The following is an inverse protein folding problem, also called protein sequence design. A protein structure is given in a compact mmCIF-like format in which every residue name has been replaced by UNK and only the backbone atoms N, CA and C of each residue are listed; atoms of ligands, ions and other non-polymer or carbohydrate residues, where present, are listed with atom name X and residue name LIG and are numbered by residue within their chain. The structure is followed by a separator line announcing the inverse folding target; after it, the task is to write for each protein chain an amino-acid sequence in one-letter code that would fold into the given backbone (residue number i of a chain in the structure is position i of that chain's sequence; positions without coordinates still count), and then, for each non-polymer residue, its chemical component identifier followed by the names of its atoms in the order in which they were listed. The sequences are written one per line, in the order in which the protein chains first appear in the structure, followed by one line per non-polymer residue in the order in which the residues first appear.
data_IF_274896365328
#
_entry.id   IF_274896365328
#
_cell.length_a   1.000
_cell.length_b   1.000
_cell.length_c   1.000
_cell.angle_alpha   90.00
_cell.angle_beta   90.00
_cell.angle_gamma   90.00
#
_symmetry.space_group_name_H-M   'P 1'
#
loop_
_entity.id
_entity.type
_entity.pdbx_description
1 polymer ?
#
# COMPACT_ATOMS: atom_id res chain seq x y z
N UNK A 1 -3.15 30.18 -21.89
CA UNK A 1 -2.80 28.99 -21.70
C UNK A 1 -2.11 28.74 -20.35
N UNK A 2 -3.82 28.05 -19.91
CA UNK A 2 -4.09 27.82 -18.51
C UNK A 2 -3.57 26.52 -17.91
N UNK A 3 -2.49 26.12 -16.97
CA UNK A 3 -2.44 24.94 -16.29
C UNK A 3 -3.03 23.93 -16.02
N UNK A 4 -3.65 23.11 -15.92
CA UNK A 4 -4.89 22.23 -15.70
C UNK A 4 -3.93 22.31 -14.42
N UNK A 5 -4.29 22.61 -13.33
CA UNK A 5 -4.84 23.00 -11.95
C UNK A 5 -5.09 21.55 -11.69
N UNK A 6 -4.29 20.62 -10.33
CA UNK A 6 -4.80 18.96 -10.32
C UNK A 6 -5.96 19.16 -9.51
N UNK A 7 -7.19 18.67 -9.92
CA UNK A 7 -8.21 18.39 -9.34
C UNK A 7 -7.86 17.56 -7.75
N UNK A 8 -8.19 18.70 -6.47
CA UNK A 8 -7.43 17.93 -5.23
C UNK A 8 -8.84 16.96 -4.92
N UNK A 9 -9.82 16.65 -5.35
CA UNK A 9 -10.60 15.50 -5.49
C UNK A 9 -10.17 14.13 -6.01
N UNK A 10 -9.73 14.56 -7.22
CA UNK A 10 -8.45 13.63 -7.83
C UNK A 10 -7.48 12.84 -7.20
N UNK A 11 -6.76 13.92 -6.44
CA UNK A 11 -5.69 13.97 -5.40
C UNK A 11 -5.98 12.48 -4.22
N UNK A 12 -7.19 13.30 -3.63
CA UNK A 12 -7.60 12.37 -2.32
C UNK A 12 -8.17 11.65 -2.67
N UNK A 13 -8.64 11.05 -4.10
CA UNK A 13 -9.13 9.79 -4.73
C UNK A 13 -7.87 8.81 -4.83
N UNK A 14 -7.03 9.21 -5.47
CA UNK A 14 -5.77 8.44 -5.51
C UNK A 14 -4.58 8.36 -4.66
N UNK A 15 -4.68 9.49 -3.40
CA UNK A 15 -4.36 8.86 -1.97
C UNK A 15 -5.27 7.57 -1.26
N UNK A 16 -6.73 7.87 -1.60
CA UNK A 16 -7.08 6.50 -1.27
C UNK A 16 -7.20 5.17 -1.88
N UNK A 17 -6.84 5.28 -3.14
CA UNK A 17 -6.25 4.22 -3.51
C UNK A 17 -5.34 3.66 -3.62
N UNK A 18 -3.96 4.63 -3.01
CA UNK A 18 -3.03 4.01 -2.45
C UNK A 18 -2.75 3.25 -1.28
N UNK A 19 -3.93 3.82 -0.41
CA UNK A 19 -4.00 3.05 0.89
C UNK A 19 -4.49 1.42 0.87
N UNK A 20 -5.64 1.80 -0.02
CA UNK A 20 -6.31 0.46 -0.80
C UNK A 20 -5.21 -0.65 -1.39
N UNK A 21 -4.25 -0.38 -2.31
CA UNK A 21 -3.17 -1.56 -2.90
C UNK A 21 -2.39 -1.71 -1.57
N UNK A 22 -2.31 -0.91 -0.89
CA UNK A 22 -0.91 -1.14 0.16
C UNK A 22 -1.53 -2.02 1.10
N UNK A 23 -2.68 -1.90 1.60
CA UNK A 23 -3.27 -2.76 2.65
C UNK A 23 -3.42 -4.20 1.85
N UNK A 24 -3.96 -4.01 0.43
CA UNK A 24 -3.98 -5.83 -0.17
C UNK A 24 -3.11 -6.25 0.09
N UNK A 25 -1.64 -5.55 -0.45
CA UNK A 25 -0.80 -6.01 -0.99
C UNK A 25 -0.12 -6.50 0.96
N UNK A 26 0.00 -5.69 1.80
CA UNK A 26 0.54 -5.70 3.16
C UNK A 26 -0.18 -7.47 3.22
N UNK A 27 -1.96 -7.39 3.72
CA UNK A 27 -2.50 -8.83 3.92
C UNK A 27 -2.06 -10.19 3.21
N UNK A 28 -2.20 -9.94 1.98
CA UNK A 28 -1.13 -11.20 1.02
C UNK A 28 -0.03 -11.45 1.62
N UNK A 29 0.89 -10.62 2.91
CA UNK A 29 2.22 -10.82 3.07
C UNK A 29 2.93 -10.37 1.92
N UNK A 30 2.97 -9.46 1.55
CA UNK A 30 3.95 -8.94 0.62
C UNK A 30 4.29 -7.45 1.34
N UNK A 31 5.45 -7.53 1.63
CA UNK A 31 6.37 -6.13 2.48
C UNK A 31 5.94 -5.18 1.55
N UNK A 32 5.40 -4.03 2.07
CA UNK A 32 5.34 -2.59 1.67
C UNK A 32 6.13 -1.94 1.67
N UNK A 33 7.00 -1.87 1.08
CA UNK A 33 8.04 -1.01 0.97
C UNK A 33 7.74 0.41 1.07
N UNK A 34 8.09 1.49 1.91
CA UNK A 34 7.46 3.07 2.42
C UNK A 34 8.12 3.42 1.16
N UNK A 35 7.35 4.49 0.23
CA UNK A 35 8.11 5.56 -0.94
C UNK A 35 8.86 6.23 -0.42
N UNK A 36 8.79 6.79 0.54
CA UNK A 36 10.28 7.82 1.22
C UNK A 36 11.11 6.30 1.76
N UNK A 37 12.50 6.48 1.26
CA UNK A 37 13.36 5.60 1.23
C UNK A 37 13.93 5.13 2.80
N UNK A 38 13.94 4.57 3.48
CA UNK A 38 14.57 3.77 3.90
C UNK A 38 15.41 2.68 3.73
N UNK A 39 16.53 3.18 3.75
CA UNK A 39 17.99 2.28 2.91
C UNK A 39 17.66 0.99 3.65
N UNK A 40 17.79 -0.24 2.29
CA UNK A 40 17.59 -1.51 3.22
C UNK A 40 16.37 -2.07 3.00
N UNK A 41 15.22 -1.41 2.29
CA UNK A 41 13.92 -2.34 2.48
C UNK A 41 13.73 -3.21 0.85
N UNK A 42 13.10 -4.18 1.02
CA UNK A 42 12.79 -5.07 -0.68
C UNK A 42 11.52 -5.19 0.27
N UNK A 43 10.89 -4.69 -1.34
CA UNK A 43 8.75 -4.51 -0.92
C UNK A 43 8.45 -4.32 -2.62
N UNK A 44 7.04 -4.07 -2.44
CA UNK A 44 6.58 -3.35 -3.67
C UNK A 44 6.21 -2.07 -2.78
N UNK A 45 6.79 -1.26 -4.11
CA UNK A 45 6.25 0.22 -3.80
C UNK A 45 5.42 0.71 -4.62
N UNK A 46 4.44 1.74 -3.75
CA UNK A 46 3.58 2.29 -4.59
C UNK A 46 3.32 3.53 -4.15
N UNK A 47 3.13 4.04 -5.26
CA UNK A 47 3.40 5.59 -5.81
C UNK A 47 2.03 6.60 -6.69
N UNK A 48 1.60 6.98 -6.57
CA UNK A 48 0.57 7.87 -7.38
C UNK A 48 1.67 8.61 -8.76
N UNK A 49 0.81 8.14 -9.76
CA UNK A 49 1.37 8.66 -11.21
C UNK A 49 1.19 9.99 -11.66
N UNK A 50 2.27 10.36 -10.91
CA UNK A 50 2.21 11.89 -10.79
C UNK A 50 2.48 12.84 -11.96
N UNK A 51 2.39 12.29 -13.17
CA UNK A 51 3.24 13.19 -14.47
C UNK A 51 1.66 13.18 -15.23
N UNK A 52 0.58 11.52 -15.11
CA UNK A 52 -0.90 11.87 -15.42
C UNK A 52 -1.73 11.84 -14.89
N UNK A 53 -1.49 11.50 -13.57
CA UNK A 53 -2.81 11.67 -12.28
C UNK A 53 -3.45 10.37 -12.60
N UNK A 54 -3.26 9.46 -13.68
CA UNK A 54 -4.11 8.27 -13.88
C UNK A 54 -4.28 7.40 -13.37
N UNK A 55 -3.23 6.94 -12.17
CA UNK A 55 -3.41 5.93 -11.33
C UNK A 55 -2.42 5.91 -10.16
N UNK A 56 -2.12 4.86 -9.54
CA UNK A 56 -1.51 4.03 -8.30
C UNK A 56 -0.52 3.52 -9.47
N UNK A 57 0.65 3.85 -9.28
CA UNK A 57 1.93 2.88 -10.01
C UNK A 57 2.50 1.94 -8.65
N UNK A 58 2.86 0.74 -9.27
CA UNK A 58 2.97 -0.44 -8.27
C UNK A 58 4.11 -0.96 -9.30
N UNK A 59 5.02 -0.97 -8.49
CA UNK A 59 6.90 -2.08 -8.49
C UNK A 59 6.72 -2.75 -7.35
N UNK A 60 8.22 -3.64 -7.47
CA UNK A 60 8.80 -4.88 -7.05
C UNK A 60 10.31 -3.88 -6.78
N UNK A 61 10.45 -3.19 -5.70
CA UNK A 61 11.96 -2.80 -5.31
C UNK A 61 12.34 -3.74 -4.63
N UNK A 62 14.07 -4.33 -5.55
CA UNK A 62 14.65 -5.19 -4.82
C UNK A 62 15.40 -4.74 -3.68
N UNK A 63 16.31 -5.02 -2.59
CA UNK A 63 16.86 -4.73 -1.61
C UNK A 63 18.63 -3.87 -2.21
N UNK A 64 18.93 -3.57 -1.71
CA UNK A 64 19.86 -2.58 -2.53
C UNK A 64 20.95 -3.34 -2.27
N UNK A 65 21.47 -3.80 -1.19
CA UNK A 65 22.96 -5.03 -0.83
C UNK A 65 22.64 -5.78 -2.21
N UNK A 66 21.54 -6.16 -2.75
CA UNK A 66 21.67 -6.90 -4.18
C UNK A 66 22.36 -6.58 -4.78
N UNK A 67 21.34 -5.11 -5.79
CA UNK A 67 21.96 -3.73 -6.48
C UNK A 67 23.72 -3.72 -6.60
N UNK A 68 23.66 -3.25 -5.13
CA UNK A 68 25.26 -2.88 -4.96
C UNK A 68 25.95 -3.82 -5.16
N UNK A 69 25.61 -5.50 -4.69
CA UNK A 69 26.71 -6.28 -4.56
C UNK A 69 26.78 -6.36 -6.67
N UNK A 70 25.51 -6.43 -7.32
CA UNK A 70 26.06 -6.70 -8.48
C UNK A 70 26.24 -5.69 -9.41
N UNK A 71 26.64 -4.12 -8.82
CA UNK A 71 26.98 -3.10 -9.13
C UNK A 71 28.86 -2.58 -8.64
N UNK A 72 28.97 -3.81 -7.75
CA UNK A 72 30.80 -3.65 -7.44
C UNK A 72 31.36 -4.57 -8.70
N UNK A 73 30.48 -5.97 -8.47
CA UNK A 73 30.72 -7.31 -9.22
C UNK A 73 31.18 -6.78 -10.90
N UNK A 74 30.41 -6.06 -11.39
CA UNK A 74 30.60 -5.10 -12.74
C UNK A 74 31.91 -4.35 -12.65
N UNK A 75 31.90 -3.58 -11.95
CA UNK A 75 33.32 -2.43 -11.56
C UNK A 75 34.33 -3.34 -11.02
N UNK A 76 34.58 -4.49 -10.71
CA UNK A 76 35.78 -5.11 -10.70
C UNK A 76 36.69 -5.87 -11.61
N UNK A 77 35.10 -6.60 -12.31
CA UNK A 77 35.35 -6.98 -14.09
C UNK A 77 35.10 -6.89 -15.29
N UNK A 78 35.15 -5.70 -15.86
CA UNK A 78 34.44 -4.71 -16.76
C UNK A 78 34.36 -5.11 -18.05
N UNK A 79 35.51 -6.40 -18.22
CA UNK A 79 36.24 -7.50 -19.52
C UNK A 79 36.22 -8.95 -19.11
N UNK A 80 36.31 -9.09 -17.56
CA UNK A 80 36.50 -10.75 -17.60
C UNK A 80 34.80 -11.39 -17.23
N UNK A 81 34.41 -11.95 -18.12
CA UNK A 81 33.43 -12.71 -17.93
C UNK A 81 31.86 -12.11 -17.90
N UNK A 82 31.32 -11.21 -18.67
CA UNK A 82 30.27 -11.12 -18.65
C UNK A 82 28.67 -11.94 -18.62
N UNK A 83 29.20 -13.25 -18.38
CA UNK A 83 28.39 -14.50 -18.02
C UNK A 83 27.65 -14.12 -16.63
N UNK A 84 28.26 -13.62 -15.48
CA UNK A 84 28.36 -13.50 -13.93
C UNK A 84 27.17 -12.31 -14.23
N UNK A 85 27.47 -11.37 -14.76
CA UNK A 85 26.47 -10.11 -15.09
C UNK A 85 25.25 -10.46 -16.03
N UNK A 86 25.37 -11.32 -16.98
CA UNK A 86 24.17 -11.96 -17.51
C UNK A 86 23.23 -12.93 -16.78
N UNK A 87 24.35 -13.37 -15.94
CA UNK A 87 23.21 -14.61 -15.07
C UNK A 87 22.69 -13.30 -14.21
N UNK A 88 22.83 -12.74 -13.50
CA UNK A 88 22.75 -11.79 -12.37
C UNK A 88 21.47 -11.21 -12.73
N UNK A 89 21.46 -10.66 -14.09
CA UNK A 89 20.71 -9.91 -14.71
C UNK A 89 19.51 -10.80 -14.90
N UNK A 90 19.14 -11.95 -15.56
CA UNK A 90 18.69 -12.32 -15.80
C UNK A 90 17.77 -13.48 -14.72
N UNK A 91 18.19 -13.32 -13.28
CA UNK A 91 17.65 -13.71 -12.22
C UNK A 91 16.81 -12.25 -11.97
N UNK A 92 17.75 -11.47 -11.97
CA UNK A 92 17.09 -10.22 -11.57
C UNK A 92 15.32 -9.68 -12.67
N UNK A 93 16.00 -9.85 -13.42
CA UNK A 93 14.59 -9.92 -14.15
C UNK A 93 13.50 -10.86 -13.98
N UNK A 94 13.65 -12.11 -13.82
CA UNK A 94 12.61 -13.37 -13.92
C UNK A 94 12.29 -13.27 -11.87
N UNK A 95 13.13 -12.55 -11.02
CA UNK A 95 12.40 -11.99 -9.74
C UNK A 95 11.14 -10.80 -9.97
N UNK A 96 11.73 -9.84 -10.68
CA UNK A 96 11.27 -8.72 -11.17
C UNK A 96 9.79 -8.98 -11.77
N UNK A 97 10.03 -10.06 -12.48
CA UNK A 97 8.83 -11.09 -13.11
C UNK A 97 7.93 -11.69 -12.61
N UNK A 98 8.30 -12.31 -11.90
CA UNK A 98 7.34 -13.18 -10.87
C UNK A 98 6.59 -12.39 -9.78
N UNK A 99 7.75 -11.18 -9.14
CA UNK A 99 6.94 -10.48 -8.09
C UNK A 99 5.55 -9.11 -9.05
N UNK A 100 6.03 -9.05 -10.02
CA UNK A 100 4.95 -8.13 -11.22
C UNK A 100 3.50 -9.20 -11.41
N UNK A 101 4.08 -10.45 -11.20
CA UNK A 101 2.75 -11.81 -11.86
C UNK A 101 2.11 -11.42 -10.36
N UNK A 102 2.81 -11.98 -9.03
CA UNK A 102 2.71 -11.65 -7.79
C UNK A 102 1.55 -10.96 -7.58
N UNK A 103 1.99 -9.69 -7.62
CA UNK A 103 1.14 -8.54 -7.41
C UNK A 103 -0.49 -8.11 -7.94
N UNK A 104 -0.21 -8.38 -9.90
CA UNK A 104 -1.15 -8.33 -10.49
C UNK A 104 -2.46 -9.57 -9.82
N UNK A 105 -1.59 -10.56 -10.02
CA UNK A 105 -2.34 -11.78 -9.28
C UNK A 105 -3.35 -11.66 -7.79
N UNK A 106 -2.94 -10.95 -7.04
CA UNK A 106 -3.20 -10.26 -5.73
C UNK A 106 -4.27 -9.64 -6.09
N UNK A 107 -3.68 -8.20 -6.83
CA UNK A 107 -4.59 -7.20 -6.91
C UNK A 107 -5.70 -7.49 -7.93
N UNK A 108 -5.65 -8.11 -8.80
CA UNK A 108 -7.11 -8.52 -9.28
C UNK A 108 -8.28 -9.41 -8.66
N UNK A 109 -7.23 -10.32 -7.72
CA UNK A 109 -8.44 -10.74 -7.07
C UNK A 109 -9.17 -9.92 -6.18
N UNK A 110 -8.28 -8.98 -5.55
CA UNK A 110 -9.06 -8.16 -4.53
C UNK A 110 -9.75 -7.53 -5.42
N UNK A 111 -10.00 -7.39 -6.80
CA UNK A 111 -11.25 -6.52 -7.21
C UNK A 111 -10.44 -5.63 -7.68
N UNK A 112 -9.28 -4.65 -8.01
CA UNK A 112 -8.61 -3.96 -8.69
C UNK A 112 -8.54 -3.90 -10.03
N UNK A 113 -8.84 -2.60 -10.68
CA UNK A 113 -8.38 -2.93 -12.38
C UNK A 113 -7.11 -2.72 -12.79
N UNK A 114 -5.78 -3.56 -12.55
CA UNK A 114 -4.54 -3.42 -13.13
C UNK A 114 -4.03 -3.30 -14.63
N UNK A 115 -3.39 -2.62 -15.12
CA UNK A 115 -3.13 -2.66 -16.21
C UNK A 115 -1.24 -2.61 -16.31
N UNK A 116 -0.57 -3.64 -17.14
CA UNK A 116 0.92 -3.65 -17.38
C UNK A 116 0.94 -1.82 -17.37
N UNK A 117 2.72 -1.32 -17.22
CA UNK A 117 2.79 0.07 -18.17
C UNK A 117 3.31 -0.07 -19.20
N UNK A 118 3.93 0.95 -20.00
CA UNK A 118 4.71 1.11 -21.21
C UNK A 118 5.92 1.59 -20.73
N UNK A 119 6.41 1.33 -19.48
CA UNK A 119 7.66 1.47 -19.15
C UNK A 119 8.65 0.89 -19.44
N UNK A 120 9.32 1.08 -20.32
CA UNK A 120 10.46 -0.30 -20.78
C UNK A 120 11.91 0.63 -19.63
N UNK A 121 11.86 1.13 -19.04
CA UNK A 121 12.78 1.03 -17.86
C UNK A 121 12.52 0.63 -16.37
N UNK A 122 11.10 0.22 -16.07
CA UNK A 122 10.20 -0.18 -15.51
C UNK A 122 9.03 -1.45 -16.04
N UNK A 123 9.70 -2.44 -16.43
CA UNK A 123 8.91 -3.62 -17.39
C UNK A 123 8.16 -4.28 -16.71
N UNK A 124 8.39 -4.69 -15.00
CA UNK A 124 7.06 -5.12 -14.46
C UNK A 124 6.42 -4.34 -13.43
N UNK A 125 6.16 -2.68 -13.82
CA UNK A 125 5.60 -1.77 -12.96
C UNK A 125 3.95 -1.78 -13.87
N UNK A 126 3.12 -2.00 -12.56
CA UNK A 126 1.54 -2.09 -12.92
C UNK A 126 1.07 -0.69 -12.52
N UNK A 127 -0.15 -0.29 -13.30
CA UNK A 127 -0.70 0.73 -12.93
C UNK A 127 -2.23 0.25 -12.55
N UNK A 128 -2.65 0.91 -11.75
CA UNK A 128 -3.74 0.64 -10.75
C UNK A 128 -4.87 1.58 -11.03
N UNK A 129 -5.60 1.84 -11.66
CA UNK A 129 -6.72 2.92 -12.02
C UNK A 129 -8.09 2.81 -10.92
N UNK A 130 -8.74 1.86 -10.64
CA UNK A 130 -9.74 2.28 -9.67
C UNK A 130 -10.10 0.47 -9.09
N UNK A 131 -10.96 0.73 -8.00
CA UNK A 131 -11.40 -0.13 -7.34
C UNK A 131 -12.74 -1.06 -7.81
N UNK A 132 -13.11 -1.51 -8.54
CA UNK A 132 -14.20 -2.59 -8.90
C UNK A 132 -15.53 -2.95 -7.99
N UNK A 133 -14.61 -4.00 -6.71
CA UNK A 133 -15.52 -4.19 -6.03
C UNK A 133 -14.34 -3.86 -4.31
N UNK A 134 -15.66 -3.63 -3.34
CA UNK A 134 -14.86 -4.03 -1.98
C UNK A 134 -14.07 -4.79 -1.59
N UNK A 135 -12.69 -4.67 -1.29
CA UNK A 135 -11.56 -5.94 -0.78
C UNK A 135 -12.43 -6.61 0.34
N UNK A 136 -12.57 -8.04 0.13
CA UNK A 136 -13.36 -8.76 0.98
C UNK A 136 -12.22 -8.94 2.37
N UNK A 137 -11.04 -8.19 2.43
CA UNK A 137 -10.41 -8.52 3.69
C UNK A 137 -10.56 -7.19 4.22
N UNK A 138 -10.65 -5.81 3.74
CA UNK A 138 -10.70 -4.74 4.20
C UNK A 138 -12.40 -4.44 4.44
N UNK A 139 -13.19 -5.36 4.11
CA UNK A 139 -14.39 -5.67 4.52
C UNK A 139 -14.63 -6.30 5.98
N UNK A 140 -13.94 -7.43 5.93
CA UNK A 140 -13.72 -8.13 7.23
C UNK A 140 -12.45 -6.97 8.43
N UNK A 141 -11.68 -7.01 7.62
CA UNK A 141 -10.86 -5.35 9.04
C UNK A 141 -11.86 -4.41 9.41
N UNK A 142 -13.00 -3.70 8.78
CA UNK A 142 -13.36 -2.71 9.36
C UNK A 142 -14.80 -3.42 10.04
N UNK A 143 -15.43 -4.08 9.39
CA UNK A 143 -16.32 -4.94 10.41
C UNK A 143 -15.83 -5.08 11.93
N UNK A 144 -14.67 -6.01 12.45
CA UNK A 144 -13.63 -6.11 13.26
C UNK A 144 -14.03 -4.74 13.92
N UNK A 145 -13.32 -3.82 13.22
CA UNK A 145 -12.69 -2.47 13.93
C UNK A 145 -13.65 -1.67 14.46
N UNK A 146 -15.51 -1.66 14.09
CA UNK A 146 -16.03 -1.18 14.26
C UNK A 146 -17.12 -2.30 15.67
N UNK A 147 -16.61 -3.64 15.47
CA UNK A 147 -17.27 -3.96 16.37
C UNK A 147 -16.27 -4.02 17.97
N UNK A 148 -15.24 -3.34 17.85
CA UNK A 148 -14.11 -3.35 19.06
C UNK A 148 -14.41 -1.90 19.18
N UNK A 149 -14.71 -0.36 18.54
CA UNK A 149 -15.12 0.58 18.71
C UNK A 149 -16.88 0.50 19.29
N UNK A 150 -17.64 0.01 18.86
CA UNK A 150 -18.81 -0.16 19.74
C UNK A 150 -19.00 -0.96 21.28
N UNK A 151 -17.99 -1.99 21.00
CA UNK A 151 -17.90 -2.38 22.30
C UNK A 151 -17.09 -1.57 23.05
N UNK A 152 -16.42 -0.71 22.70
CA UNK A 152 -15.73 0.49 23.50
C UNK A 152 -16.13 1.69 23.92
N UNK A 153 -17.57 2.16 23.37
CA UNK A 153 -18.61 3.04 23.29
C UNK A 153 -19.15 2.15 24.31
N UNK A 154 -20.23 1.12 24.24
CA UNK A 154 -21.07 0.77 25.10
C UNK A 154 -20.15 0.46 26.66
N UNK A 155 -18.81 -0.10 26.67
CA UNK A 155 -17.89 -0.01 28.08
C UNK A 155 -18.21 1.48 28.78
N UNK A 156 -17.79 2.78 27.60
CA UNK A 156 -17.49 3.84 28.23
C UNK A 156 -19.10 4.53 29.05
N UNK A 157 -19.81 4.30 27.79
CA UNK A 157 -21.30 4.43 28.70
C UNK A 157 -22.07 3.90 29.63
N UNK A 158 -21.58 2.80 29.81
CA UNK A 158 -22.43 2.04 30.91
C UNK A 158 -21.35 2.34 32.39
N UNK A 159 -20.00 2.94 32.04
CA UNK A 159 -19.10 3.27 33.13
C UNK A 159 -19.63 4.78 33.75
N UNK A 160 -19.59 5.53 32.64
CA UNK A 160 -20.66 7.38 32.80
C UNK A 160 -22.02 6.71 33.74
N UNK A 161 -22.89 5.83 33.37
CA UNK A 161 -23.77 5.99 34.25
C UNK A 161 -23.83 5.22 35.11
N UNK A 162 -23.04 4.40 35.54
CA UNK A 162 -22.41 3.59 37.17
C UNK A 162 -22.05 4.67 37.61
N UNK A 163 -21.56 6.38 36.95
CA UNK A 163 -20.73 6.97 37.74
C UNK A 163 -21.84 8.45 38.29
N UNK A 164 -22.56 8.03 37.64
CA UNK A 164 -23.99 9.31 37.79
C UNK A 164 -24.35 9.12 39.01
N UNK A 165 -24.13 10.11 39.96
CA UNK A 165 -24.88 10.12 41.65
C UNK A 165 -25.98 10.12 41.25
N UNK A 166 -27.11 9.49 42.06
CA UNK A 166 -28.22 9.82 41.93
C UNK A 166 -28.27 11.06 43.27
N UNK A 167 -29.17 11.89 41.77
CA UNK A 167 -29.95 13.30 42.17
C UNK A 167 -31.06 12.81 43.12
N UNK A 168 -30.60 12.57 44.15
CA UNK A 168 -31.79 12.08 44.91
C UNK A 168 -32.42 12.86 45.77
N UNK A 169 -33.74 13.52 45.58
CA UNK A 169 -33.68 15.08 45.86
C UNK A 169 -34.02 14.95 47.36
N UNK A 170 -33.38 15.76 48.64
CA UNK A 170 -34.03 16.43 49.59
C UNK A 170 -33.58 17.26 49.54
N UNK A 171 -34.71 18.20 49.34
CA UNK A 171 -34.56 19.83 50.44
C UNK A 171 -36.05 19.86 50.31
N UNK A 172 -36.95 19.03 51.45
CA UNK A 172 -37.63 19.11 52.23
C UNK A 172 -38.70 20.13 52.48
N UNK A 173 -39.89 20.18 51.77
CA UNK A 173 -41.12 20.99 51.95
C UNK A 173 -40.96 21.69 52.94
N UNK A 174 -40.89 23.25 53.62
CA UNK A 174 -41.07 23.76 55.15
C UNK A 174 -41.97 25.14 54.40
N UNK A 175 -43.18 24.99 55.61
CA UNK A 175 -44.40 25.49 55.46
C UNK A 175 -44.48 26.70 55.30
#
# INVERSE_FOLDING_TARGET
MTEPGADPGRRHRLDALVLVVQSELAAAGLPVAPAERPIGTAGAIVSVDLPDLNGVLVHWRRHEVCRDAAQAAWAEDPHGEGDEYAAFSRLSSAVGEAMGEAMRKILTAAGLEVTPTLNDYEPHELLVTRSLAPSPWRARHDARFRERYESMRRAWNSRLAAERPDDDGDVRGEQ
#
